data_IF_123667885576
#
_entry.id   IF_123667885576
#
_cell.length_a   1.000
_cell.length_b   1.000
_cell.length_c   1.000
_cell.angle_alpha   90.00
_cell.angle_beta   90.00
_cell.angle_gamma   90.00
#
_symmetry.space_group_name_H-M   'P 1'
#
loop_
_entity.id
_entity.type
_entity.pdbx_description
1 polymer ?
#
# COMPACT_ATOMS: atom_id res chain seq x y z
N UNK A 1 -54.15 56.35 -4.13
CA UNK A 1 -53.09 56.07 -4.51
C UNK A 1 -52.62 54.75 -4.14
N UNK A 2 -52.32 54.25 -2.74
CA UNK A 2 -51.80 53.15 -2.10
C UNK A 2 -51.90 51.43 -2.48
N UNK A 3 -53.15 51.75 -3.20
CA UNK A 3 -53.67 50.14 -3.97
C UNK A 3 -53.23 50.14 -5.49
N UNK A 4 -52.66 51.25 -5.94
CA UNK A 4 -52.06 50.91 -7.40
C UNK A 4 -50.82 50.60 -6.85
N UNK A 5 -50.38 51.16 -5.61
CA UNK A 5 -48.57 51.21 -5.97
C UNK A 5 -48.25 49.60 -5.03
N UNK A 6 -49.34 49.04 -3.60
CA UNK A 6 -49.51 47.74 -3.61
C UNK A 6 -49.57 46.59 -5.01
N UNK A 7 -50.47 46.99 -5.99
CA UNK A 7 -50.33 46.04 -6.89
C UNK A 7 -49.35 45.84 -7.92
N UNK A 8 -48.89 47.10 -8.09
CA UNK A 8 -47.20 46.94 -8.85
C UNK A 8 -46.18 46.80 -8.44
N UNK A 9 -46.01 46.64 -6.76
CA UNK A 9 -45.50 45.63 -6.25
C UNK A 9 -45.30 44.34 -6.23
N UNK A 10 -46.56 43.75 -5.89
CA UNK A 10 -46.94 42.14 -6.26
C UNK A 10 -46.39 42.12 -7.62
N UNK A 11 -46.97 42.76 -8.93
CA UNK A 11 -46.50 42.51 -10.08
C UNK A 11 -44.99 42.33 -9.96
N UNK A 12 -44.05 43.17 -9.76
CA UNK A 12 -42.54 43.51 -9.36
C UNK A 12 -41.82 42.06 -8.88
N UNK A 13 -42.52 42.07 -7.69
CA UNK A 13 -42.43 40.10 -7.01
C UNK A 13 -42.42 39.35 -7.61
N UNK A 14 -43.65 38.73 -8.54
CA UNK A 14 -43.79 38.23 -9.17
C UNK A 14 -43.45 37.64 -10.20
N UNK A 15 -42.49 38.97 -11.02
CA UNK A 15 -41.62 39.10 -12.27
C UNK A 15 -40.14 38.19 -11.53
N UNK A 16 -40.15 39.02 -9.97
CA UNK A 16 -38.63 38.77 -9.77
C UNK A 16 -38.50 37.15 -8.99
N UNK A 17 -39.46 36.57 -8.85
CA UNK A 17 -39.83 34.75 -8.71
C UNK A 17 -39.60 34.06 -9.67
N UNK A 18 -40.00 34.41 -11.27
CA UNK A 18 -39.28 33.68 -12.13
C UNK A 18 -38.14 34.35 -12.08
N UNK A 19 -37.00 33.32 -11.91
CA UNK A 19 -35.61 32.75 -12.17
C UNK A 19 -35.77 31.50 -13.31
N UNK A 20 -34.99 31.94 -14.13
CA UNK A 20 -35.16 31.38 -15.55
C UNK A 20 -33.96 30.01 -15.18
N UNK A 21 -34.04 28.94 -14.68
CA UNK A 21 -34.00 27.59 -14.21
C UNK A 21 -33.55 27.13 -15.54
N UNK A 22 -32.54 26.47 -16.18
CA UNK A 22 -32.24 25.70 -17.00
C UNK A 22 -32.22 24.23 -16.44
N UNK A 23 -32.45 23.16 -17.16
CA UNK A 23 -32.35 21.82 -17.00
C UNK A 23 -31.12 21.35 -17.26
N UNK A 24 -30.23 20.56 -16.14
CA UNK A 24 -29.23 19.59 -16.12
C UNK A 24 -29.32 18.63 -16.15
N UNK A 25 -28.86 17.61 -17.45
CA UNK A 25 -28.47 16.40 -17.40
C UNK A 25 -27.18 15.79 -18.09
N UNK A 26 -26.60 14.95 -16.80
CA UNK A 26 -25.83 14.34 -17.22
C UNK A 26 -25.31 13.07 -17.61
N UNK A 27 -24.85 12.21 -18.72
CA UNK A 27 -24.87 11.30 -18.70
C UNK A 27 -23.53 10.21 -18.49
N UNK A 28 -23.32 9.25 -18.11
CA UNK A 28 -21.75 8.87 -17.25
C UNK A 28 -21.76 7.24 -18.52
N UNK A 29 -20.63 7.01 -19.54
CA UNK A 29 -20.59 5.87 -20.10
C UNK A 29 -18.99 4.91 -19.92
N UNK A 30 -18.92 3.83 -19.99
CA UNK A 30 -17.66 3.48 -19.84
C UNK A 30 -16.89 3.43 -21.30
N UNK A 31 -16.00 3.90 -21.16
CA UNK A 31 -14.99 4.20 -22.21
C UNK A 31 -14.49 3.46 -22.91
N UNK A 32 -14.54 1.95 -22.42
CA UNK A 32 -14.13 0.86 -23.50
C UNK A 32 -15.05 0.20 -24.06
N UNK A 33 -16.22 0.21 -23.94
CA UNK A 33 -17.38 -0.31 -24.26
C UNK A 33 -18.68 0.44 -24.32
N UNK A 34 -18.43 1.28 -24.08
CA UNK A 34 -19.72 2.53 -24.69
C UNK A 34 -20.89 2.18 -24.15
N UNK A 35 -21.14 1.68 -22.91
CA UNK A 35 -21.90 1.12 -22.39
C UNK A 35 -22.67 2.23 -20.83
N UNK A 36 -23.66 2.43 -20.78
CA UNK A 36 -24.25 3.29 -19.58
C UNK A 36 -23.65 2.75 -18.07
N UNK A 37 -23.32 3.71 -17.24
CA UNK A 37 -23.06 3.36 -15.61
C UNK A 37 -24.11 3.63 -14.91
N UNK A 38 -24.81 3.21 -14.60
CA UNK A 38 -25.79 2.67 -13.46
C UNK A 38 -24.93 3.25 -12.12
N UNK A 39 -25.66 4.31 -11.45
CA UNK A 39 -25.38 4.49 -9.63
C UNK A 39 -24.30 5.05 -9.46
N UNK A 40 -23.63 5.80 -10.46
CA UNK A 40 -22.42 6.91 -10.74
C UNK A 40 -22.82 8.50 -9.79
N UNK A 41 -21.34 8.21 -9.14
CA UNK A 41 -21.79 9.60 -7.84
C UNK A 41 -21.58 10.78 -8.83
N UNK A 42 -22.14 12.03 -9.16
CA UNK A 42 -21.69 13.05 -9.62
C UNK A 42 -21.79 13.99 -8.36
N UNK A 43 -21.25 14.76 -8.21
CA UNK A 43 -21.02 16.09 -7.23
C UNK A 43 -20.96 16.88 -7.91
N UNK A 44 -22.03 18.07 -7.73
CA UNK A 44 -21.49 19.81 -8.14
C UNK A 44 -21.46 20.57 -6.62
N UNK A 45 -19.70 21.07 -7.26
CA UNK A 45 -19.47 22.01 -5.97
C UNK A 45 -20.46 22.86 -5.91
N UNK A 46 -20.47 23.90 -6.34
CA UNK A 46 -21.21 24.88 -6.53
C UNK A 46 -22.70 24.72 -6.18
N UNK A 47 -23.10 23.96 -6.41
CA UNK A 47 -24.68 22.98 -5.33
C UNK A 47 -24.79 22.34 -4.44
N UNK A 48 -23.05 21.85 -3.97
CA UNK A 48 -23.35 21.08 -3.05
C UNK A 48 -24.14 20.12 -2.81
N UNK A 49 -24.63 19.34 -3.49
CA UNK A 49 -25.50 18.84 -3.79
C UNK A 49 -25.04 17.10 -4.56
N UNK A 50 -25.37 16.28 -4.42
CA UNK A 50 -24.73 14.85 -5.39
C UNK A 50 -25.72 14.24 -5.81
N UNK A 51 -26.09 13.55 -7.29
CA UNK A 51 -26.24 13.08 -7.79
C UNK A 51 -25.96 11.57 -8.04
N UNK A 52 -26.83 10.54 -8.59
CA UNK A 52 -26.83 9.49 -9.13
C UNK A 52 -27.71 9.43 -10.22
N UNK A 53 -26.54 8.43 -11.03
CA UNK A 53 -27.49 7.80 -12.58
C UNK A 53 -27.87 6.85 -12.62
N UNK A 54 -29.49 6.40 -13.23
CA UNK A 54 -30.19 5.45 -13.96
C UNK A 54 -29.56 3.99 -14.44
N UNK A 55 -30.39 3.21 -15.01
CA UNK A 55 -30.05 2.46 -15.36
C UNK A 55 -29.35 2.78 -16.53
N UNK A 56 -29.74 3.49 -17.65
CA UNK A 56 -29.22 4.56 -18.60
C UNK A 56 -28.17 5.15 -18.84
N UNK A 57 -27.50 5.18 -17.43
CA UNK A 57 -26.28 6.09 -17.13
C UNK A 57 -26.52 7.66 -16.42
N UNK A 58 -27.87 7.97 -16.97
CA UNK A 58 -28.36 9.82 -16.47
C UNK A 58 -28.57 10.01 -15.41
N UNK A 59 -28.41 11.42 -15.23
CA UNK A 59 -29.19 11.82 -14.00
C UNK A 59 -30.49 12.19 -14.17
N UNK A 60 -30.96 12.36 -13.05
CA UNK A 60 -32.37 13.25 -12.79
C UNK A 60 -32.15 14.51 -13.52
N UNK A 61 -33.13 15.78 -14.03
CA UNK A 61 -33.21 16.20 -13.95
C UNK A 61 -32.57 17.62 -13.02
N UNK A 62 -31.81 18.12 -13.14
CA UNK A 62 -31.12 18.94 -12.19
C UNK A 62 -31.40 20.36 -12.45
N UNK A 63 -32.20 21.18 -11.73
CA UNK A 63 -32.23 22.67 -12.27
C UNK A 63 -30.79 23.60 -11.45
N UNK A 64 -30.34 24.24 -12.51
CA UNK A 64 -29.50 25.20 -12.33
C UNK A 64 -29.45 26.40 -12.72
N UNK A 65 -28.88 27.23 -12.22
CA UNK A 65 -28.51 28.76 -13.27
C UNK A 65 -27.81 29.00 -14.02
N UNK A 66 -27.54 29.68 -15.19
CA UNK A 66 -26.64 29.97 -15.59
C UNK A 66 -25.02 30.38 -15.07
N UNK A 67 -24.53 29.43 -14.95
CA UNK A 67 -23.04 29.77 -14.38
C UNK A 67 -22.08 28.60 -15.21
N UNK A 68 -20.83 28.59 -14.03
CA UNK A 68 -19.95 27.69 -14.26
C UNK A 68 -19.48 26.82 -13.37
N UNK A 69 -19.71 25.32 -13.74
CA UNK A 69 -19.94 24.22 -12.39
C UNK A 69 -18.45 23.04 -12.43
N UNK A 70 -18.13 22.92 -11.36
CA UNK A 70 -17.15 22.23 -10.96
C UNK A 70 -17.86 20.94 -10.77
N UNK A 71 -17.81 19.94 -12.00
CA UNK A 71 -18.75 18.00 -11.65
C UNK A 71 -17.70 17.31 -11.31
N UNK A 72 -17.59 16.54 -10.55
CA UNK A 72 -16.72 15.77 -9.61
C UNK A 72 -17.47 14.73 -9.90
N UNK A 73 -16.89 13.39 -10.83
CA UNK A 73 -18.01 11.78 -11.17
C UNK A 73 -17.04 10.92 -10.60
N UNK A 74 -17.75 9.98 -9.42
CA UNK A 74 -16.74 8.97 -9.35
C UNK A 74 -17.81 7.45 -9.23
N UNK A 75 -17.31 6.49 -9.64
CA UNK A 75 -17.63 5.30 -9.43
C UNK A 75 -16.54 4.22 -9.11
N UNK A 76 -17.65 3.20 -8.28
CA UNK A 76 -16.39 2.00 -7.69
C UNK A 76 -15.90 1.32 -8.83
N UNK A 77 -14.57 1.25 -9.33
CA UNK A 77 -14.03 0.46 -9.91
C UNK A 77 -13.46 1.45 -11.72
N UNK A 78 -13.20 2.64 -11.57
CA UNK A 78 -13.81 3.57 -12.02
C UNK A 78 -12.75 4.75 -11.43
N UNK A 79 -11.72 5.33 -12.29
CA UNK A 79 -10.74 6.63 -12.07
C UNK A 79 -12.13 7.98 -12.30
N UNK A 80 -11.31 8.46 -10.70
CA UNK A 80 -12.36 9.85 -10.85
C UNK A 80 -12.14 10.62 -12.10
N UNK A 81 -13.36 11.57 -12.15
CA UNK A 81 -13.58 12.45 -13.50
C UNK A 81 -13.07 14.04 -13.04
N UNK A 82 -12.49 15.04 -12.95
CA UNK A 82 -13.10 16.46 -11.97
C UNK A 82 -13.04 17.10 -13.87
N UNK A 83 -14.04 17.49 -14.06
CA UNK A 83 -14.59 18.81 -15.06
C UNK A 83 -15.57 19.75 -14.95
N UNK A 84 -15.10 20.88 -15.75
CA UNK A 84 -15.54 22.69 -15.56
C UNK A 84 -16.99 22.40 -16.96
N UNK A 85 -17.95 22.22 -16.63
CA UNK A 85 -19.30 22.48 -17.38
C UNK A 85 -19.49 24.03 -17.21
N UNK A 86 -20.31 24.81 -18.41
CA UNK A 86 -20.50 25.65 -18.68
C UNK A 86 -21.99 25.62 -19.09
N UNK A 87 -22.86 26.43 -18.22
CA UNK A 87 -24.28 26.76 -18.82
C UNK A 87 -24.31 28.05 -18.71
N UNK A 88 -25.03 28.25 -20.26
CA UNK A 88 -25.21 29.54 -20.77
C UNK A 88 -26.49 29.74 -21.27
N UNK A 89 -27.36 30.18 -20.66
CA UNK A 89 -28.97 30.94 -21.35
C UNK A 89 -29.68 29.66 -20.54
N UNK A 90 -31.22 29.75 -20.99
CA UNK A 90 -32.21 29.20 -20.45
C UNK A 90 -32.33 27.98 -21.41
N UNK A 91 -32.70 26.45 -20.79
CA UNK A 91 -32.87 25.28 -21.60
C UNK A 91 -32.81 24.30 -21.07
N UNK A 92 -32.49 22.90 -21.68
CA UNK A 92 -32.07 21.59 -21.69
C UNK A 92 -30.75 21.77 -22.21
N UNK A 93 -29.60 21.44 -21.13
CA UNK A 93 -28.29 20.83 -21.44
C UNK A 93 -27.85 19.31 -21.13
N UNK A 94 -27.81 19.26 -21.71
CA UNK A 94 -27.00 17.68 -21.74
C UNK A 94 -25.75 17.53 -22.23
N UNK A 95 -24.69 16.61 -21.10
CA UNK A 95 -23.31 16.62 -21.15
C UNK A 95 -23.45 15.09 -20.84
N UNK A 96 -22.34 14.64 -21.99
CA UNK A 96 -21.59 13.31 -21.69
C UNK A 96 -20.33 13.51 -21.02
N UNK A 97 -20.28 12.45 -20.28
CA UNK A 97 -18.51 12.18 -20.23
C UNK A 97 -18.22 10.46 -20.10
N UNK A 98 -17.34 9.91 -20.27
CA UNK A 98 -16.68 8.96 -20.35
C UNK A 98 -15.64 8.40 -19.07
N UNK A 99 -16.05 7.37 -18.64
CA UNK A 99 -14.84 6.71 -17.29
C UNK A 99 -14.18 6.04 -17.64
N UNK A 100 -13.02 6.22 -17.48
CA UNK A 100 -11.81 5.01 -17.59
C UNK A 100 -11.73 4.22 -16.66
N UNK A 101 -12.26 2.64 -16.77
CA UNK A 101 -12.00 1.44 -15.61
C UNK A 101 -10.57 1.86 -14.86
N UNK A 102 -11.15 1.71 -13.51
CA UNK A 102 -9.89 1.76 -12.87
C UNK A 102 -9.94 0.19 -12.09
N UNK A 103 -8.91 -0.72 -12.36
CA UNK A 103 -8.56 -1.98 -11.70
C UNK A 103 -8.04 -1.67 -10.10
N UNK A 104 -9.39 -2.18 -9.12
CA UNK A 104 -9.12 -1.57 -7.93
C UNK A 104 -8.58 -2.92 -7.37
N UNK A 105 -7.27 -2.88 -7.07
CA UNK A 105 -6.64 -4.14 -6.19
C UNK A 105 -7.91 -4.16 -4.76
N UNK A 106 -8.28 -5.06 -4.38
CA UNK A 106 -8.94 -5.60 -2.96
C UNK A 106 -7.85 -5.47 -2.02
N UNK A 107 -7.88 -4.67 -0.96
CA UNK A 107 -6.71 -4.54 -0.48
C UNK A 107 -6.67 -5.62 0.02
N UNK A 108 -5.25 -6.56 0.13
CA UNK A 108 -5.16 -7.47 0.90
C UNK A 108 -5.31 -7.65 2.39
N UNK A 109 -6.84 -7.56 3.15
CA UNK A 109 -6.73 -7.33 4.72
C UNK A 109 -6.03 -8.75 5.29
N UNK A 110 -5.30 -9.14 5.11
CA UNK A 110 -4.15 -10.34 5.90
C UNK A 110 -4.63 -10.21 7.27
N UNK A 111 -6.00 -10.72 7.82
CA UNK A 111 -6.39 -10.64 8.94
C UNK A 111 -5.29 -12.00 9.37
N UNK A 112 -3.82 -11.54 9.65
CA UNK A 112 -3.38 -12.79 10.76
C UNK A 112 -4.12 -12.48 11.87
N UNK A 113 -4.72 -13.24 12.64
CA UNK A 113 -5.20 -13.33 13.88
C UNK A 113 -4.06 -13.45 14.80
N UNK A 114 -2.98 -13.67 15.01
CA UNK A 114 -1.88 -13.37 15.53
C UNK A 114 -1.54 -12.08 16.00
N UNK A 115 -1.93 -10.93 14.73
CA UNK A 115 -1.52 -10.10 15.02
C UNK A 115 -1.61 -9.35 16.33
N UNK A 116 -1.06 -8.61 17.37
CA UNK A 116 -1.73 -7.80 18.23
C UNK A 116 -1.94 -6.49 17.96
N UNK A 117 -2.91 -5.77 18.71
CA UNK A 117 -4.17 -4.82 18.48
C UNK A 117 -3.87 -4.26 19.80
N UNK A 118 -3.85 -2.48 19.51
CA UNK A 118 -3.28 -1.95 20.50
C UNK A 118 -4.62 -1.55 21.42
N UNK A 119 -4.35 -2.10 23.20
CA UNK A 119 -5.51 -1.71 23.63
C UNK A 119 -6.73 -2.97 23.64
N UNK A 120 -6.08 -3.80 23.28
CA UNK A 120 -6.71 -5.38 23.31
C UNK A 120 -5.75 -6.41 23.36
N UNK A 121 -5.24 -6.15 23.16
CA UNK A 121 -3.78 -7.34 23.39
C UNK A 121 -2.94 -7.34 24.52
N UNK A 122 -3.26 -8.44 25.48
CA UNK A 122 -2.84 -8.18 26.37
C UNK A 122 -1.07 -8.54 26.44
N UNK A 123 -0.64 -8.40 25.70
CA UNK A 123 1.11 -8.59 25.58
C UNK A 123 1.61 -6.98 24.74
N UNK A 124 3.07 -6.93 25.13
CA UNK A 124 3.61 -6.00 24.72
C UNK A 124 4.09 -6.09 23.17
N UNK A 125 3.51 -5.53 21.97
CA UNK A 125 4.12 -5.58 20.99
C UNK A 125 4.58 -4.01 20.34
N UNK A 126 5.52 -3.71 19.53
CA UNK A 126 5.93 -3.28 18.76
C UNK A 126 5.47 -2.85 16.90
N UNK A 127 4.77 -1.47 16.40
CA UNK A 127 4.78 -1.82 15.07
C UNK A 127 5.87 -0.87 14.33
N UNK A 128 6.58 -1.65 13.45
CA UNK A 128 7.58 -0.54 12.43
C UNK A 128 6.83 -0.50 11.34
N UNK A 129 6.25 0.62 10.54
CA UNK A 129 5.83 0.69 9.30
C UNK A 129 7.43 1.01 8.38
N UNK A 130 6.53 0.74 7.44
CA UNK A 130 7.47 0.81 5.80
C UNK A 130 8.16 2.07 6.19
N UNK A 131 7.44 3.38 6.44
CA UNK A 131 8.18 4.42 6.09
C UNK A 131 9.25 4.73 7.28
N UNK A 132 8.92 3.93 8.30
CA UNK A 132 9.92 4.25 9.70
C UNK A 132 10.94 3.33 8.77
N UNK A 133 11.01 1.72 8.32
CA UNK A 133 12.21 1.26 7.73
C UNK A 133 12.84 2.09 6.79
N UNK A 134 12.48 2.82 6.23
CA UNK A 134 13.00 3.40 4.54
C UNK A 134 13.55 4.68 5.35
N UNK A 135 13.40 5.25 6.74
CA UNK A 135 14.04 6.11 7.26
C UNK A 135 15.74 5.36 8.22
N UNK A 136 15.47 4.15 8.04
CA UNK A 136 16.90 3.15 8.44
C UNK A 136 17.41 3.11 7.77
N UNK A 137 17.40 3.16 6.41
CA UNK A 137 17.72 2.45 5.40
C UNK A 137 19.11 2.67 5.13
N UNK A 138 19.65 1.77 6.01
CA UNK A 138 21.42 1.50 5.89
C UNK A 138 21.29 -0.01 5.45
N UNK A 139 22.16 0.01 4.60
CA UNK A 139 22.59 -1.48 4.44
C UNK A 139 23.04 -2.10 5.49
N UNK A 140 21.85 -2.54 6.05
CA UNK A 140 21.78 -3.42 7.39
C UNK A 140 20.33 -4.32 7.64
N UNK A 141 21.26 -6.02 8.49
CA UNK A 141 20.13 -6.96 8.55
C UNK A 141 18.70 -6.44 9.87
N UNK A 142 17.85 -7.33 9.67
CA UNK A 142 16.70 -6.88 10.44
C UNK A 142 16.90 -6.96 11.88
N UNK A 143 18.49 -7.90 12.29
CA UNK A 143 18.55 -7.58 14.05
C UNK A 143 18.49 -6.12 14.29
N UNK A 144 19.50 -5.27 13.19
CA UNK A 144 20.13 -3.90 13.37
C UNK A 144 19.21 -2.98 13.46
N UNK A 145 18.45 -3.36 12.82
CA UNK A 145 17.11 -2.48 12.29
C UNK A 145 16.18 -2.72 14.00
N UNK A 146 16.36 -3.50 14.23
CA UNK A 146 15.19 -3.70 15.85
C UNK A 146 16.06 -3.27 16.64
N UNK A 147 17.26 -2.85 16.45
CA UNK A 147 17.90 -2.55 18.07
C UNK A 147 17.39 -1.23 18.56
N UNK A 148 16.43 0.11 18.09
CA UNK A 148 15.91 0.77 18.45
C UNK A 148 14.89 0.63 19.47
N UNK A 149 13.95 -1.08 19.16
CA UNK A 149 13.35 -1.35 20.17
C UNK A 149 13.61 -1.25 21.73
N UNK A 150 13.32 -1.13 22.47
CA UNK A 150 13.19 -2.06 24.22
C UNK A 150 13.88 -2.51 24.43
N UNK A 151 15.01 -3.22 25.09
CA UNK A 151 14.87 -4.80 25.38
C UNK A 151 15.34 -5.66 24.22
N UNK A 152 15.94 -5.21 22.76
CA UNK A 152 16.60 -5.78 21.80
C UNK A 152 18.30 -5.80 22.06
N UNK A 153 18.53 -6.43 21.62
CA UNK A 153 20.16 -6.43 21.25
C UNK A 153 20.37 -6.95 20.03
N UNK A 154 21.25 -6.81 19.41
CA UNK A 154 21.93 -7.33 18.12
C UNK A 154 23.47 -7.12 18.16
N UNK A 155 23.80 -8.39 17.65
CA UNK A 155 25.32 -8.26 17.10
C UNK A 155 25.44 -9.08 15.74
N UNK A 156 27.00 -8.55 15.25
CA UNK A 156 27.09 -9.16 13.90
C UNK A 156 28.72 -10.13 13.89
N UNK A 157 28.75 -11.01 13.76
CA UNK A 157 30.35 -11.79 13.52
C UNK A 157 31.16 -10.93 12.36
N UNK A 158 30.82 -10.35 11.80
CA UNK A 158 31.24 -9.60 10.65
C UNK A 158 31.68 -7.86 11.22
N UNK A 159 31.08 -7.65 12.09
CA UNK A 159 30.99 -6.40 12.62
C UNK A 159 30.72 -5.07 12.23
N UNK A 160 30.20 -5.42 10.83
CA UNK A 160 28.93 -4.74 10.05
C UNK A 160 27.38 -4.14 9.75
N UNK A 161 26.98 -5.59 10.14
CA UNK A 161 25.33 -5.62 10.41
C UNK A 161 24.99 -6.42 9.34
N UNK A 162 25.48 -7.07 8.47
CA UNK A 162 24.98 -7.62 7.16
C UNK A 162 25.49 -8.70 7.29
N UNK A 163 24.59 -10.30 7.00
CA UNK A 163 24.81 -11.46 6.99
C UNK A 163 24.72 -12.11 8.34
N UNK A 164 26.05 -12.38 8.89
CA UNK A 164 26.06 -12.96 10.48
C UNK A 164 25.86 -12.24 11.56
N UNK A 165 24.50 -11.88 11.16
CA UNK A 165 23.75 -10.87 12.41
C UNK A 165 23.18 -11.79 13.23
N UNK A 166 23.00 -10.98 14.70
CA UNK A 166 22.37 -12.35 15.77
C UNK A 166 21.48 -11.03 16.08
N UNK A 167 20.09 -11.68 17.06
CA UNK A 167 19.13 -11.00 17.83
C UNK A 167 19.05 -11.34 18.96
N UNK A 168 18.56 -10.85 20.25
CA UNK A 168 18.12 -10.97 21.58
C UNK A 168 17.10 -10.10 21.60
N UNK A 169 15.90 -10.77 22.08
CA UNK A 169 14.99 -10.22 23.05
C UNK A 169 14.89 -10.17 24.57
N UNK A 170 14.73 -9.31 25.28
CA UNK A 170 14.54 -9.64 26.81
C UNK A 170 15.73 -10.59 27.36
N UNK A 171 16.74 -11.13 26.92
CA UNK A 171 17.68 -11.68 27.13
C UNK A 171 17.64 -13.13 26.57
N UNK A 172 16.68 -13.36 25.77
CA UNK A 172 16.14 -14.49 25.18
C UNK A 172 16.95 -14.12 23.64
N UNK A 173 17.53 -15.51 23.36
CA UNK A 173 18.32 -15.74 21.93
C UNK A 173 17.43 -15.92 21.08
N UNK A 174 17.83 -16.05 19.71
CA UNK A 174 17.08 -15.87 18.35
C UNK A 174 16.36 -17.50 18.09
N UNK A 175 16.60 -17.95 19.02
CA UNK A 175 16.40 -19.63 18.65
C UNK A 175 14.97 -20.01 19.72
N UNK A 176 15.00 -18.51 20.49
CA UNK A 176 13.56 -18.70 21.54
C UNK A 176 12.11 -17.46 20.66
N UNK A 177 12.98 -17.16 19.48
CA UNK A 177 11.99 -15.95 19.29
C UNK A 177 11.52 -16.64 17.52
N UNK A 178 10.18 -16.54 17.72
CA UNK A 178 9.31 -17.11 16.44
C UNK A 178 9.49 -15.59 15.16
N UNK A 179 9.81 -16.03 13.96
CA UNK A 179 9.68 -15.35 13.08
C UNK A 179 9.17 -15.73 11.50
N UNK A 180 8.24 -14.92 11.46
CA UNK A 180 6.96 -14.74 10.36
C UNK A 180 7.32 -14.12 9.50
N UNK A 181 7.15 -14.11 8.00
CA UNK A 181 7.17 -13.76 6.60
C UNK A 181 5.91 -14.39 6.30
N UNK A 182 4.76 -12.92 5.83
CA UNK A 182 3.44 -13.20 5.76
C UNK A 182 2.76 -14.73 6.33
N UNK A 183 3.13 -14.42 7.61
CA UNK A 183 2.57 -15.83 8.40
C UNK A 183 3.33 -17.27 8.43
N UNK A 184 4.15 -17.38 7.48
CA UNK A 184 4.93 -18.51 7.49
C UNK A 184 6.08 -18.36 8.64
N UNK A 185 6.42 -19.55 9.48
CA UNK A 185 7.21 -19.69 10.02
C UNK A 185 8.94 -20.17 9.37
N UNK A 186 9.77 -18.83 9.65
CA UNK A 186 11.17 -19.05 8.87
C UNK A 186 12.16 -19.96 10.24
N UNK A 187 11.54 -19.72 11.39
CA UNK A 187 12.91 -20.73 12.25
C UNK A 187 12.86 -22.22 10.91
N UNK A 188 14.28 -22.41 11.33
CA UNK A 188 14.47 -23.68 11.36
C UNK A 188 14.06 -25.42 12.05
N UNK A 189 13.89 -26.00 11.13
CA UNK A 189 12.56 -27.10 11.89
C UNK A 189 14.01 -27.98 13.27
N UNK A 190 14.78 -28.02 12.75
CA UNK A 190 15.92 -29.09 13.65
C UNK A 190 16.56 -28.19 14.65
N UNK A 191 16.93 -26.78 14.82
CA UNK A 191 17.59 -26.51 15.79
C UNK A 191 17.16 -25.13 16.15
N UNK A 192 15.51 -24.42 15.62
CA UNK A 192 15.45 -23.31 15.71
C UNK A 192 15.59 -22.09 15.68
N UNK A 193 16.98 -21.89 14.72
CA UNK A 193 17.39 -20.75 14.65
C UNK A 193 16.83 -20.46 13.05
N UNK A 194 17.04 -18.59 13.36
CA UNK A 194 16.72 -17.91 12.19
C UNK A 194 17.96 -17.34 11.78
N UNK A 195 18.21 -17.48 10.31
CA UNK A 195 19.36 -17.52 9.61
C UNK A 195 19.07 -15.99 9.05
N UNK A 196 19.66 -14.71 9.57
CA UNK A 196 19.34 -14.03 9.35
C UNK A 196 20.14 -13.85 7.82
N UNK A 197 20.96 -14.00 7.44
CA UNK A 197 21.78 -14.10 6.19
C UNK A 197 20.84 -14.24 5.32
N UNK A 198 19.97 -15.31 5.16
CA UNK A 198 19.45 -15.82 4.16
C UNK A 198 18.27 -14.66 3.71
N UNK A 199 17.98 -13.35 4.47
CA UNK A 199 16.88 -12.33 4.45
C UNK A 199 17.21 -10.90 4.48
N UNK A 200 18.87 -11.10 4.13
CA UNK A 200 19.08 -9.92 3.60
C UNK A 200 18.43 -8.70 2.30
N UNK A 201 18.21 -8.00 2.62
CA UNK A 201 17.32 -6.76 1.98
C UNK A 201 15.93 -6.91 2.04
N UNK A 202 15.58 -7.89 2.83
CA UNK A 202 14.36 -7.99 2.87
C UNK A 202 13.04 -6.89 3.46
N UNK A 203 14.32 -5.80 4.09
CA UNK A 203 13.24 -4.66 4.95
C UNK A 203 13.00 -3.53 3.49
N UNK A 204 13.79 -3.42 2.16
CA UNK A 204 13.20 -2.78 1.26
C UNK A 204 11.89 -3.69 0.51
N UNK A 205 11.41 -4.37 0.76
CA UNK A 205 10.34 -5.65 0.61
C UNK A 205 9.14 -5.46 1.86
N UNK A 206 9.36 -4.92 2.73
CA UNK A 206 8.42 -4.77 3.92
C UNK A 206 7.20 -3.54 4.05
N UNK A 207 6.41 -3.54 3.94
CA UNK A 207 5.31 -3.07 4.31
C UNK A 207 5.13 -2.20 6.08
N UNK A 208 5.37 -3.82 6.81
CA UNK A 208 4.85 -3.31 8.37
C UNK A 208 5.67 -4.76 8.88
N UNK A 209 6.26 -4.55 9.97
CA UNK A 209 7.34 -5.57 10.82
C UNK A 209 6.54 -5.25 12.72
N UNK A 210 5.49 -6.50 12.71
CA UNK A 210 5.29 -6.62 13.97
C UNK A 210 5.94 -7.45 14.68
N UNK A 211 6.52 -6.58 15.71
CA UNK A 211 8.12 -7.51 17.01
C UNK A 211 6.99 -7.55 18.38
N UNK A 212 6.30 -8.88 19.03
CA UNK A 212 6.36 -8.74 20.18
C UNK A 212 7.11 -9.37 20.72
N UNK A 213 7.20 -8.63 22.23
CA UNK A 213 8.44 -8.84 23.38
C UNK A 213 7.97 -9.96 24.12
N UNK A 214 8.03 -10.89 24.50
CA UNK A 214 7.78 -11.92 25.68
C UNK A 214 7.09 -12.83 25.39
N UNK A 215 6.87 -14.06 25.72
CA UNK A 215 5.50 -14.70 25.73
C UNK A 215 4.11 -13.99 26.11
N UNK A 216 3.78 -14.05 24.46
CA UNK A 216 1.77 -13.59 24.72
C UNK A 216 1.15 -13.93 23.62
N UNK A 217 1.54 -14.46 22.62
CA UNK A 217 0.99 -15.20 21.30
C UNK A 217 1.08 -16.59 20.91
N UNK A 218 0.10 -17.51 21.75
CA UNK A 218 0.13 -18.60 21.57
C UNK A 218 0.16 -19.44 19.76
N UNK A 219 0.20 -18.53 19.29
CA UNK A 219 -0.36 -18.61 17.71
C UNK A 219 1.31 -18.58 16.54
N UNK A 220 2.13 -18.40 17.45
CA UNK A 220 3.70 -17.96 16.67
C UNK A 220 4.47 -19.21 16.58
N UNK A 221 4.03 -20.28 17.05
CA UNK A 221 4.38 -21.77 17.04
C UNK A 221 5.71 -21.98 18.36
N UNK A 222 6.49 -23.09 18.18
CA UNK A 222 7.51 -23.48 19.34
C UNK A 222 8.38 -22.56 19.57
N UNK A 223 8.85 -21.77 19.07
CA UNK A 223 10.09 -20.99 19.66
C UNK A 223 9.53 -19.40 19.91
N UNK A 224 8.69 -18.95 20.93
CA UNK A 224 7.99 -18.03 21.10
C UNK A 224 8.29 -17.15 22.32
N UNK A 225 9.01 -17.79 23.23
CA UNK A 225 9.32 -17.48 24.87
C UNK A 225 9.86 -16.46 24.72
N UNK A 226 10.57 -16.15 23.94
CA UNK A 226 11.36 -14.68 23.53
C UNK A 226 10.53 -13.86 22.95
N UNK A 227 9.75 -13.66 22.80
CA UNK A 227 8.83 -13.28 21.93
C UNK A 227 8.59 -13.43 20.41
N UNK A 228 8.23 -13.21 19.04
CA UNK A 228 7.59 -13.33 17.95
C UNK A 228 7.89 -11.89 16.84
N UNK A 229 8.11 -12.19 15.69
CA UNK A 229 8.51 -11.12 14.71
C UNK A 229 7.67 -11.26 13.35
N UNK A 230 6.71 -10.97 12.96
CA UNK A 230 6.14 -11.02 12.13
C UNK A 230 6.34 -9.71 10.93
N UNK A 231 6.56 -10.29 9.77
CA UNK A 231 6.90 -9.42 8.77
C UNK A 231 6.16 -10.00 7.67
N UNK A 232 5.72 -8.15 7.24
CA UNK A 232 4.37 -8.20 5.97
C UNK A 232 4.96 -7.64 4.86
N UNK A 233 4.97 -8.42 3.87
CA UNK A 233 5.77 -7.90 2.70
C UNK A 233 4.90 -7.20 1.63
N UNK A 234 5.01 -6.02 1.00
CA UNK A 234 4.55 -5.40 0.07
C UNK A 234 5.06 -5.48 -1.53
N UNK A 235 5.04 -6.77 -2.19
CA UNK A 235 5.92 -7.06 -3.41
C UNK A 235 5.10 -6.67 -4.75
N UNK A 236 3.56 -6.68 -4.55
CA UNK A 236 2.33 -6.39 -5.91
C UNK A 236 2.45 -4.85 -5.54
N UNK A 237 1.95 -4.29 -6.83
CA UNK A 237 1.22 -2.41 -6.91
C UNK A 237 0.45 -2.74 -8.01
N UNK A 238 -0.83 -2.00 -7.71
CA UNK A 238 -1.79 -1.77 -8.61
C UNK A 238 -1.30 -1.14 -10.25
N UNK A 239 -0.27 -0.19 -9.38
CA UNK A 239 0.21 0.82 -10.47
C UNK A 239 1.65 0.19 -11.30
N UNK A 240 1.86 0.30 -12.29
CA UNK A 240 3.14 0.10 -12.59
C UNK A 240 4.59 1.04 -12.50
N UNK A 241 5.70 0.36 -11.85
CA UNK A 241 6.49 1.30 -11.00
C UNK A 241 8.02 0.84 -11.12
N UNK A 242 8.86 1.46 -11.65
CA UNK A 242 9.95 1.09 -11.62
C UNK A 242 10.90 1.68 -10.37
N UNK A 243 11.90 0.79 -9.37
CA UNK A 243 12.33 1.09 -8.22
C UNK A 243 13.70 1.07 -8.51
N UNK A 244 14.44 1.93 -7.72
CA UNK A 244 16.34 1.27 -7.56
C UNK A 244 16.80 1.89 -6.10
N UNK A 245 17.82 1.10 -5.54
CA UNK A 245 18.29 1.90 -4.40
C UNK A 245 19.81 1.17 -4.62
N UNK A 246 20.54 2.36 -4.54
CA UNK A 246 22.09 2.06 -5.00
C UNK A 246 22.59 2.62 -3.45
N UNK A 247 23.13 2.09 -2.86
CA UNK A 247 23.95 2.36 -1.43
C UNK A 247 25.43 1.88 -1.72
N UNK A 248 26.33 3.13 -1.07
CA UNK A 248 27.52 2.91 -0.95
C UNK A 248 28.12 3.16 0.58
N UNK A 249 29.11 2.94 1.17
CA UNK A 249 29.17 2.83 2.61
C UNK A 249 30.64 2.36 3.12
N UNK A 250 30.74 2.56 4.27
CA UNK A 250 31.98 2.00 5.22
C UNK A 250 32.08 0.30 4.73
N UNK A 251 33.31 -0.08 4.96
CA UNK A 251 34.33 -1.38 4.21
C UNK A 251 33.46 -1.62 2.92
N UNK A 252 33.74 -1.09 2.13
CA UNK A 252 33.45 -0.82 0.44
C UNK A 252 32.13 -1.71 0.32
N UNK A 253 31.20 -1.11 1.13
CA UNK A 253 30.08 -1.88 0.89
C UNK A 253 29.10 -1.25 0.39
N UNK A 254 28.39 -2.14 -1.11
CA UNK A 254 27.79 -1.65 -2.05
C UNK A 254 26.74 -2.56 -2.14
N UNK A 255 25.49 -1.64 -2.64
CA UNK A 255 23.93 -2.11 -2.63
C UNK A 255 23.41 -1.87 -3.79
N UNK A 256 23.00 -2.81 -4.86
CA UNK A 256 22.34 -1.84 -6.11
C UNK A 256 21.21 -3.15 -6.09
N UNK A 257 19.99 -2.49 -5.83
CA UNK A 257 18.86 -2.93 -6.06
C UNK A 257 17.82 -2.14 -7.21
N UNK A 258 17.10 -3.32 -7.84
CA UNK A 258 16.22 -2.85 -8.69
C UNK A 258 15.21 -3.77 -8.29
N UNK A 259 13.93 -3.09 -8.44
CA UNK A 259 12.41 -3.10 -8.34
C UNK A 259 11.32 -3.18 -9.36
N UNK A 260 10.48 -4.00 -10.24
CA UNK A 260 10.15 -3.60 -11.28
C UNK A 260 8.54 -4.16 -10.85
N UNK A 261 7.60 -3.22 -10.51
CA UNK A 261 6.19 -4.04 -10.87
C UNK A 261 5.18 -3.56 -12.03
N UNK A 262 4.64 -4.73 -12.90
CA UNK A 262 3.87 -4.03 -13.81
C UNK A 262 2.77 -3.00 -13.83
N UNK A 263 1.93 -3.17 -12.54
CA UNK A 263 0.62 -2.32 -12.54
C UNK A 263 0.11 -3.71 -12.81
N UNK A 264 -2.05 -3.44 -12.89
CA UNK A 264 -2.58 -4.30 -13.46
C UNK A 264 -2.21 -4.95 -14.98
N UNK A 265 -2.29 -5.80 -15.34
CA UNK A 265 -2.03 -6.27 -16.65
C UNK A 265 -3.59 -7.39 -16.70
N UNK A 266 -4.03 -6.54 -18.22
CA UNK A 266 -5.41 -7.76 -18.52
C UNK A 266 -6.41 -7.28 -17.61
N UNK A 267 -6.01 -6.40 -16.76
CA UNK A 267 -7.38 -6.30 -15.83
C UNK A 267 -7.39 -7.33 -14.65
N UNK A 268 -5.98 -8.43 -14.33
CA UNK A 268 -6.28 -9.33 -13.84
C UNK A 268 -4.91 -10.09 -13.28
N UNK A 269 -3.62 -9.65 -13.94
CA UNK A 269 -2.61 -9.91 -13.63
C UNK A 269 -1.46 -8.68 -12.59
N UNK A 270 -0.69 -8.87 -12.39
CA UNK A 270 0.12 -8.39 -11.65
C UNK A 270 1.67 -9.09 -11.62
N UNK A 271 2.45 -8.73 -12.39
CA UNK A 271 4.31 -8.81 -12.34
C UNK A 271 4.78 -8.47 -11.01
N UNK A 272 5.67 -8.80 -10.39
CA UNK A 272 6.35 -8.05 -9.66
C UNK A 272 7.94 -8.82 -9.69
N UNK A 273 9.15 -8.43 -9.71
CA UNK A 273 10.72 -8.82 -10.50
C UNK A 273 11.26 -7.72 -9.15
N UNK A 274 12.06 -8.46 -8.89
CA UNK A 274 13.52 -7.34 -7.60
C UNK A 274 14.67 -8.42 -7.63
N UNK A 275 15.63 -7.55 -8.04
CA UNK A 275 16.76 -8.49 -7.90
C UNK A 275 17.88 -7.26 -7.02
N UNK A 276 18.65 -7.68 -6.16
CA UNK A 276 19.48 -7.15 -5.06
C UNK A 276 20.65 -7.93 -5.14
N UNK A 277 21.56 -6.96 -5.20
CA UNK A 277 23.23 -7.06 -5.48
C UNK A 277 23.66 -6.74 -3.95
N UNK A 278 24.46 -7.22 -2.94
CA UNK A 278 25.24 -6.73 -1.82
C UNK A 278 26.28 -7.18 -1.59
N UNK A 279 27.73 -6.33 -1.78
CA UNK A 279 28.74 -7.12 -1.36
C UNK A 279 29.63 -6.23 -0.33
N UNK A 280 30.34 -6.33 0.75
CA UNK A 280 31.16 -5.73 1.65
C UNK A 280 32.47 -6.48 2.19
N UNK A 281 33.54 -5.82 2.29
CA UNK A 281 34.78 -6.05 2.60
C UNK A 281 34.71 -6.78 4.17
N UNK A 282 33.61 -6.23 4.94
CA UNK A 282 33.32 -6.72 6.31
C UNK A 282 34.61 -5.81 7.44
N UNK A 283 33.92 -5.94 8.46
CA UNK A 283 35.27 -5.01 9.54
C UNK A 283 36.20 -5.71 9.92
N UNK A 284 35.92 -7.21 10.11
CA UNK A 284 36.97 -8.12 10.65
C UNK A 284 37.68 -8.91 8.97
N UNK A 285 38.84 -9.20 9.40
CA UNK A 285 39.55 -9.91 8.46
C UNK A 285 38.89 -11.16 8.42
N UNK A 286 38.45 -11.66 6.66
CA UNK A 286 38.10 -12.71 6.00
C UNK A 286 36.40 -12.61 6.42
N UNK A 287 35.70 -11.51 6.52
CA UNK A 287 34.25 -11.21 7.15
C UNK A 287 33.25 -10.36 5.83
N UNK A 288 34.19 -11.08 4.89
CA UNK A 288 33.36 -9.89 2.82
C UNK A 288 32.34 -10.90 2.98
N UNK A 289 32.00 -10.15 1.88
CA UNK A 289 30.11 -10.47 1.82
C UNK A 289 29.75 -10.44 0.08
N UNK A 290 29.12 -11.46 -0.12
CA UNK A 290 28.54 -11.33 -1.74
C UNK A 290 27.05 -12.14 -1.81
N UNK A 291 26.13 -11.01 -1.63
CA UNK A 291 25.27 -11.91 -1.44
C UNK A 291 24.32 -11.35 -2.95
N UNK A 292 23.57 -11.87 -3.71
CA UNK A 292 22.40 -11.87 -5.14
C UNK A 292 21.24 -12.64 -4.24
N UNK A 293 20.43 -11.44 -4.18
CA UNK A 293 18.90 -11.83 -3.88
C UNK A 293 18.19 -11.57 -5.20
N UNK A 294 16.80 -12.47 -5.60
CA UNK A 294 15.80 -12.72 -6.27
C UNK A 294 14.79 -12.80 -5.80
N UNK A 295 13.65 -12.11 -6.38
CA UNK A 295 12.36 -12.11 -6.02
C UNK A 295 11.44 -12.06 -7.25
N UNK A 296 10.59 -13.35 -7.81
CA UNK A 296 9.27 -13.40 -8.88
C UNK A 296 8.21 -13.66 -8.20
N UNK A 297 7.02 -12.21 -8.14
CA UNK A 297 6.23 -12.38 -8.09
C UNK A 297 4.76 -12.73 -8.84
N UNK A 298 4.28 -13.50 -9.31
CA UNK A 298 3.00 -12.98 -9.67
C UNK A 298 1.68 -13.29 -8.84
N UNK A 299 1.06 -12.63 -9.36
CA UNK A 299 -0.65 -12.25 -8.21
C UNK A 299 -1.53 -11.88 -9.43
N UNK A 300 -2.64 -13.26 -9.54
CA UNK A 300 -4.05 -13.44 -10.66
C UNK A 300 -5.13 -12.70 -9.53
N UNK A 301 -5.99 -11.86 -9.78
CA UNK A 301 -7.25 -11.62 -8.67
C UNK A 301 -8.14 -11.32 -10.04
N UNK A 302 -9.57 -11.86 -9.41
CA UNK A 302 -10.83 -11.79 -10.23
C UNK A 302 -11.63 -11.14 -8.68
N UNK A 303 -12.50 -11.11 -9.18
CA UNK A 303 -13.87 -10.79 -8.28
C UNK A 303 -14.22 -11.41 -7.10
N UNK A 304 -13.59 -12.93 -7.07
CA UNK A 304 -13.82 -13.70 -6.33
C UNK A 304 -12.98 -14.02 -5.54
N UNK A 305 -11.85 -14.31 -5.81
CA UNK A 305 -10.39 -15.51 -5.97
C UNK A 305 -8.70 -14.34 -6.22
N UNK A 306 -7.94 -14.32 -5.16
CA UNK A 306 -6.59 -14.07 -5.40
C UNK A 306 -5.71 -15.19 -5.00
N UNK A 307 -5.22 -14.65 -6.21
CA UNK A 307 -4.06 -16.24 -6.38
C UNK A 307 -2.54 -15.50 -6.33
N UNK A 308 -1.62 -15.52 -5.08
CA UNK A 308 -0.18 -15.27 -5.49
C UNK A 308 0.70 -16.14 -5.29
N UNK A 309 1.13 -16.50 -6.11
CA UNK A 309 2.81 -17.30 -6.64
C UNK A 309 3.82 -16.29 -6.65
N UNK A 310 4.89 -16.88 -5.06
CA UNK A 310 6.11 -15.77 -5.50
C UNK A 310 6.94 -17.25 -5.03
N UNK A 311 8.23 -16.58 -5.84
CA UNK A 311 9.73 -17.25 -6.19
C UNK A 311 10.62 -16.58 -5.73
N UNK A 312 11.51 -16.95 -4.66
CA UNK A 312 12.90 -16.08 -4.00
C UNK A 312 13.70 -16.78 -3.83
N UNK A 313 14.94 -16.33 -3.83
CA UNK A 313 16.34 -16.69 -3.61
C UNK A 313 17.68 -16.38 -4.02
N UNK A 314 18.33 -16.78 -4.01
CA UNK A 314 19.57 -15.98 -4.19
C UNK A 314 21.39 -16.77 -4.07
N UNK A 315 22.12 -16.70 -4.92
CA UNK A 315 23.67 -17.48 -4.05
C UNK A 315 23.97 -16.55 -3.19
N UNK A 316 25.03 -16.95 -2.48
CA UNK A 316 25.18 -15.99 -1.34
C UNK A 316 26.92 -16.84 -0.96
N UNK A 317 28.11 -16.01 -1.12
CA UNK A 317 29.17 -16.10 -0.61
C UNK A 317 29.21 -15.35 0.64
N UNK A 318 30.36 -15.88 1.12
CA UNK A 318 30.83 -15.01 2.54
C UNK A 318 32.30 -15.61 2.84
N UNK A 319 32.87 -14.78 3.36
CA UNK A 319 33.97 -15.00 4.04
C UNK A 319 33.40 -15.21 5.76
N UNK A 320 34.46 -16.63 5.83
CA UNK A 320 34.16 -17.21 7.50
C UNK A 320 35.11 -16.45 8.60
N UNK A 321 34.33 -15.31 9.06
CA UNK A 321 35.03 -14.89 10.43
C UNK A 321 35.29 -15.26 12.03
N UNK A 322 34.96 -16.53 11.99
CA UNK A 322 34.62 -17.25 13.34
C UNK A 322 36.12 -18.11 13.16
N UNK A 323 36.89 -18.15 14.61
CA UNK A 323 37.96 -18.82 15.20
C UNK A 323 37.09 -19.79 15.45
N UNK A 324 37.26 -20.99 15.17
CA UNK A 324 37.12 -22.58 15.86
C UNK A 324 36.96 -22.53 17.42
#
# INVERSE_FOLDING_TARGET
>A
MINKILFVLILIIATSAAQNYSELIIKVFDGKNQQPIERVNISIKELNENFLTDKLGKTESIRVLSGNYSVSISHLGYKNLNEKIVISGTGKFEFSFSLETESILMNDVTITSTRGVERESPFTFSNISSKELEKQALIKDIPFVLNNLPSTTSHSENGNGLGYSYLRIRGFDQRRISVLINGIPQNDPEDHNVYWINFYDLTSSLQDMQVQRGAGGAFYGPPSIGGSINLITKNFSSSSRFETDLGYGSFNTKKVMIKYNSGIIADKFILSLKGTHVTSEGYRDWAWTKFWRYFVGLNYFDSKNNLKLSFFGGPQEDGLAFYG
#
